data_IF_364793521738
#
_entry.id   IF_364793521738
#
_cell.length_a   1.000
_cell.length_b   1.000
_cell.length_c   1.000
_cell.angle_alpha   90.00
_cell.angle_beta   90.00
_cell.angle_gamma   90.00
#
_symmetry.space_group_name_H-M   'P 1'
#
loop_
_entity.id
_entity.type
_entity.pdbx_description
1 polymer ?
#
# COMPACT_ATOMS: atom_id res chain seq x y z
N UNK A 1 9.31 9.90 -8.25
CA UNK A 1 10.17 8.49 -8.09
C UNK A 1 8.74 7.38 -7.75
N UNK A 2 8.65 6.20 -8.60
CA UNK A 2 7.54 5.24 -7.90
C UNK A 2 8.73 4.80 -6.45
N UNK A 3 7.42 4.64 -5.32
CA UNK A 3 7.47 3.89 -4.26
C UNK A 3 8.56 2.75 -4.31
N UNK A 4 8.37 1.65 -5.76
CA UNK A 4 8.60 0.86 -5.94
C UNK A 4 10.21 0.77 -6.43
N UNK A 5 10.75 1.94 -6.97
CA UNK A 5 12.00 2.41 -7.59
C UNK A 5 13.36 3.33 -6.21
N UNK A 6 12.49 2.86 -4.81
CA UNK A 6 12.89 4.14 -4.09
C UNK A 6 13.88 2.94 -3.68
N UNK A 7 15.59 3.74 -3.65
CA UNK A 7 16.32 3.32 -3.14
C UNK A 7 16.71 3.59 -1.38
N UNK A 8 16.18 2.90 -0.40
CA UNK A 8 16.25 2.75 0.88
C UNK A 8 17.27 3.15 1.48
N UNK A 9 17.65 4.77 2.24
CA UNK A 9 18.16 4.63 3.18
C UNK A 9 18.52 4.39 4.72
N UNK A 10 19.92 4.05 5.60
CA UNK A 10 19.41 4.00 6.67
C UNK A 10 18.82 4.63 7.98
N UNK A 11 18.00 4.01 8.29
CA UNK A 11 16.77 4.28 8.86
C UNK A 11 15.20 4.27 8.21
N UNK A 12 15.55 4.34 7.30
CA UNK A 12 14.29 4.57 6.50
C UNK A 12 13.07 2.74 6.94
N UNK A 13 12.27 3.11 7.16
CA UNK A 13 11.29 2.15 7.06
C UNK A 13 10.21 2.06 5.47
N UNK A 14 10.49 1.22 4.80
CA UNK A 14 9.73 0.92 3.66
C UNK A 14 8.64 -0.14 3.54
N UNK A 15 7.53 0.11 2.94
CA UNK A 15 6.73 -1.44 2.92
C UNK A 15 6.26 -0.68 1.87
N UNK A 16 4.54 -1.98 1.22
CA UNK A 16 3.79 -1.95 0.62
C UNK A 16 3.51 -0.82 -0.11
N UNK A 17 4.48 0.08 -1.16
CA UNK A 17 3.97 0.56 -1.73
C UNK A 17 3.88 2.33 -0.58
N UNK A 18 4.30 2.06 0.34
CA UNK A 18 4.68 3.11 1.57
C UNK A 18 5.88 3.78 1.73
N UNK A 19 6.80 4.75 2.52
CA UNK A 19 8.04 4.41 3.45
C UNK A 19 7.46 5.64 4.38
N UNK A 20 8.46 5.71 5.31
CA UNK A 20 8.73 6.69 6.90
C UNK A 20 10.16 6.84 6.41
N UNK A 21 10.44 8.26 6.01
CA UNK A 21 11.82 8.74 6.22
C UNK A 21 12.14 8.80 7.38
N UNK A 22 13.22 8.53 7.58
CA UNK A 22 14.14 9.01 8.71
C UNK A 22 14.88 10.47 8.91
N UNK A 23 14.30 10.80 10.37
CA UNK A 23 13.63 11.95 10.73
C UNK A 23 15.48 12.39 10.82
N UNK A 24 15.76 13.40 9.71
CA UNK A 24 17.11 14.47 9.93
C UNK A 24 16.76 15.55 10.13
N UNK A 25 17.86 16.22 11.22
CA UNK A 25 17.70 17.65 11.61
C UNK A 25 16.40 18.35 12.61
N UNK A 26 16.59 18.86 13.82
CA UNK A 26 16.52 19.27 14.64
C UNK A 26 14.24 19.80 14.44
N UNK A 27 13.53 19.12 15.31
CA UNK A 27 12.05 19.46 14.36
C UNK A 27 11.22 18.86 13.10
N UNK A 28 11.93 17.94 12.39
CA UNK A 28 11.27 17.03 11.77
C UNK A 28 10.18 15.90 12.11
N UNK A 29 9.31 16.29 11.44
CA UNK A 29 8.12 15.49 12.10
C UNK A 29 7.94 14.21 11.04
N UNK A 30 7.63 13.21 11.97
CA UNK A 30 7.72 12.15 11.17
C UNK A 30 5.85 11.65 10.39
N UNK A 31 6.11 11.25 8.75
CA UNK A 31 4.99 11.07 8.20
C UNK A 31 5.19 9.67 7.58
N UNK A 32 4.10 9.25 6.85
CA UNK A 32 4.68 8.07 5.75
C UNK A 32 4.06 9.07 4.52
N UNK A 33 4.67 8.71 3.53
CA UNK A 33 4.72 8.83 2.20
C UNK A 33 4.24 7.46 1.69
N UNK A 34 3.19 7.92 0.70
CA UNK A 34 2.56 6.57 -0.21
C UNK A 34 2.14 6.66 -1.40
N UNK A 35 2.03 5.86 -2.48
CA UNK A 35 1.53 5.54 -3.79
C UNK A 35 0.15 5.97 -3.38
N UNK A 36 -0.87 7.32 -3.87
CA UNK A 36 -2.27 6.92 -3.64
C UNK A 36 -2.34 6.37 -4.84
N UNK A 37 -2.24 6.31 -6.40
CA UNK A 37 -2.57 5.74 -7.36
C UNK A 37 -2.72 4.02 -6.70
N UNK A 38 -1.72 3.23 -6.69
CA UNK A 38 -1.66 2.41 -5.81
C UNK A 38 -2.59 1.67 -5.51
N UNK A 39 -2.58 2.43 -4.22
CA UNK A 39 -3.25 2.10 -3.22
C UNK A 39 -5.21 2.43 -3.38
N UNK A 40 -5.77 3.44 -3.90
CA UNK A 40 -7.20 3.55 -4.68
C UNK A 40 -7.32 2.25 -5.43
N UNK A 41 -6.06 2.08 -6.42
CA UNK A 41 -6.39 0.78 -7.25
C UNK A 41 -6.46 -0.76 -6.43
N UNK A 42 -5.47 -0.69 -5.60
CA UNK A 42 -5.25 -2.01 -4.43
C UNK A 42 -7.06 -2.19 -3.75
N UNK A 43 -7.66 -1.09 -3.63
CA UNK A 43 -8.82 -0.70 -2.53
C UNK A 43 -9.97 -1.24 -4.00
N UNK A 44 -9.85 -0.74 -4.82
CA UNK A 44 -11.30 -0.94 -5.78
C UNK A 44 -10.83 -2.25 -6.23
N UNK A 45 -9.59 -2.68 -6.14
CA UNK A 45 -9.61 -4.42 -6.84
C UNK A 45 -10.02 -5.15 -5.83
N UNK A 46 -10.73 -4.67 -4.51
CA UNK A 46 -10.65 -6.00 -3.46
C UNK A 46 -12.66 -5.58 -3.58
N UNK A 47 -12.91 -4.38 -4.05
CA UNK A 47 -14.41 -3.92 -3.98
C UNK A 47 -14.95 -4.84 -4.65
N UNK A 48 -14.29 -5.17 -6.14
CA UNK A 48 -14.42 -5.69 -7.24
C UNK A 48 -14.13 -7.20 -7.09
N UNK A 49 -13.46 -7.96 -6.01
CA UNK A 49 -13.68 -9.36 -5.85
C UNK A 49 -14.81 -9.60 -5.58
N UNK A 50 -15.38 -10.84 -5.65
CA UNK A 50 -16.58 -11.48 -5.04
C UNK A 50 -16.93 -11.52 -3.77
N UNK A 51 -18.10 -11.73 -3.32
CA UNK A 51 -17.81 -11.67 -1.76
C UNK A 51 -17.70 -13.32 -1.41
N UNK A 52 -16.68 -13.63 -0.41
CA UNK A 52 -16.36 -14.78 -0.22
C UNK A 52 -14.84 -15.46 -1.05
N UNK A 53 -14.40 -14.72 -1.55
CA UNK A 53 -13.48 -14.98 -2.61
C UNK A 53 -12.57 -14.16 -1.32
N UNK A 54 -11.09 -14.96 -1.77
CA UNK A 54 -9.78 -14.60 -1.01
C UNK A 54 -9.50 -12.72 -1.56
N UNK A 55 -9.37 -11.79 -0.26
CA UNK A 55 -9.29 -10.74 -0.35
C UNK A 55 -9.92 -9.57 -0.47
N UNK A 56 -11.40 -10.19 -0.69
CA UNK A 56 -12.67 -9.29 -0.61
C UNK A 56 -12.85 -8.27 0.33
N UNK A 57 -13.19 -7.16 -0.07
CA UNK A 57 -13.23 -6.43 0.91
C UNK A 57 -14.96 -5.62 0.72
N UNK A 58 -16.06 -6.20 1.80
CA UNK A 58 -17.33 -6.09 1.64
C UNK A 58 -17.77 -4.89 2.65
N UNK A 59 -18.83 -4.38 2.24
CA UNK A 59 -19.59 -3.23 3.16
C UNK A 59 -20.07 -4.34 4.14
N UNK A 60 -20.41 -3.84 5.74
CA UNK A 60 -20.93 -4.21 6.49
C UNK A 60 -22.44 -3.47 6.79
N UNK A 61 -23.34 -4.21 7.20
CA UNK A 61 -24.87 -3.62 7.53
C UNK A 61 -26.16 -3.43 6.17
N UNK A 62 -27.02 -2.71 6.42
CA UNK A 62 -27.98 -3.17 5.71
C UNK A 62 -28.66 -1.22 5.42
N UNK A 63 -28.42 -0.49 5.73
CA UNK A 63 -28.75 1.08 5.33
C UNK A 63 -28.33 1.23 4.45
N UNK A 64 -29.58 1.46 3.57
CA UNK A 64 -28.99 1.58 2.15
C UNK A 64 -28.42 3.18 1.76
N UNK A 65 -28.69 4.27 3.07
CA UNK A 65 -28.43 5.30 2.13
C UNK A 65 -27.04 5.24 2.99
N UNK A 66 -26.61 5.18 3.91
CA UNK A 66 -25.28 5.13 4.37
C UNK A 66 -24.34 4.18 3.37
N UNK A 67 -24.69 3.12 2.77
CA UNK A 67 -24.08 2.74 1.48
C UNK A 67 -23.58 3.05 0.52
N UNK A 68 -25.02 3.74 0.20
CA UNK A 68 -25.17 4.91 -0.61
C UNK A 68 -24.32 6.26 -1.21
N UNK A 69 -24.01 6.99 0.04
CA UNK A 69 -23.01 7.78 -0.02
C UNK A 69 -21.79 7.52 0.31
N UNK A 70 -21.70 6.17 0.70
CA UNK A 70 -20.00 5.84 0.45
C UNK A 70 -19.68 5.51 -0.72
N UNK A 71 -21.08 4.62 -1.49
CA UNK A 71 -20.32 4.19 -3.08
C UNK A 71 -20.42 5.83 -3.65
N UNK A 72 -21.68 6.79 -3.74
CA UNK A 72 -20.80 8.11 -3.92
C UNK A 72 -19.53 8.64 -3.99
N UNK A 73 -18.49 8.82 -2.81
CA UNK A 73 -17.18 9.09 -2.31
C UNK A 73 -16.14 8.42 -3.21
N UNK A 74 -16.61 6.90 -3.02
CA UNK A 74 -15.44 6.00 -3.81
C UNK A 74 -15.30 6.17 -4.84
N UNK A 75 -16.39 6.31 -5.80
CA UNK A 75 -16.42 6.89 -7.32
C UNK A 75 -16.30 8.03 -7.84
N UNK A 76 -16.31 9.09 -6.53
CA UNK A 76 -15.52 10.44 -7.23
C UNK A 76 -14.79 10.95 -8.05
N UNK A 77 -13.86 9.59 -7.70
CA UNK A 77 -12.55 9.23 -8.62
C UNK A 77 -12.59 8.61 -9.87
N UNK A 78 -12.03 8.48 -11.04
CA UNK A 78 -11.82 7.36 -12.26
C UNK A 78 -10.42 7.24 -12.36
N UNK A 79 -9.87 5.78 -12.45
CA UNK A 79 -9.17 5.69 -13.21
C UNK A 79 -8.72 5.41 -14.88
N UNK A 80 -7.61 6.83 -15.28
CA UNK A 80 -7.01 6.51 -16.45
C UNK A 80 -6.03 5.50 -16.39
N UNK A 81 -5.78 4.43 -17.28
CA UNK A 81 -4.58 3.78 -17.77
C UNK A 81 -3.61 5.22 -18.15
N UNK A 82 -2.81 5.64 -17.55
CA UNK A 82 -1.43 5.95 -18.59
C UNK A 82 -0.24 4.93 -18.61
N UNK A 83 0.38 5.24 -20.15
CA UNK A 83 1.16 4.65 -20.78
C UNK A 83 2.29 5.80 -20.54
N UNK A 84 3.63 5.24 -19.67
CA UNK A 84 4.57 6.33 -20.02
C UNK A 84 6.01 5.45 -19.36
N UNK A 85 7.28 5.76 -20.24
CA UNK A 85 8.67 5.37 -19.95
C UNK A 85 8.62 4.07 -19.93
N UNK A 86 7.71 3.00 -20.99
CA UNK A 86 7.55 1.77 -20.51
C UNK A 86 6.72 1.08 -19.66
N UNK A 87 5.99 2.25 -18.68
CA UNK A 87 5.09 1.59 -17.65
C UNK A 87 3.32 1.40 -17.90
N UNK A 88 2.59 1.02 -17.20
CA UNK A 88 1.32 1.28 -17.37
C UNK A 88 1.05 1.82 -15.88
N UNK A 89 0.63 2.79 -15.94
CA UNK A 89 0.12 3.40 -14.15
C UNK A 89 -1.78 3.61 -14.59
N UNK A 90 -2.49 3.37 -13.51
CA UNK A 90 -3.91 3.66 -12.84
C UNK A 90 -3.14 5.28 -12.16
N UNK A 91 -3.73 6.08 -13.22
CA UNK A 91 -3.83 7.66 -12.46
C UNK A 91 -5.45 8.26 -12.28
N UNK A 92 -5.78 8.22 -10.99
CA UNK A 92 -6.68 8.52 -10.56
C UNK A 92 -6.73 9.63 -10.78
N UNK A 93 -7.84 10.51 -11.38
CA UNK A 93 -8.71 11.34 -11.67
C UNK A 93 -10.16 11.87 -10.86
N UNK A 94 -10.36 13.14 -10.50
CA UNK A 94 -11.45 13.42 -9.66
C UNK A 94 -12.73 13.91 -10.78
N UNK A 95 -13.39 13.39 -10.45
CA UNK A 95 -14.77 13.68 -11.89
C UNK A 95 -14.97 15.04 -11.68
N UNK A 96 -15.30 15.66 -13.07
CA UNK A 96 -16.04 17.07 -12.92
C UNK A 96 -17.39 17.38 -12.22
N UNK A 97 -18.42 16.36 -11.78
CA UNK A 97 -19.82 16.28 -11.21
C UNK A 97 -19.63 16.17 -10.13
N UNK A 98 -18.40 15.38 -9.63
CA UNK A 98 -18.00 15.24 -7.95
C UNK A 98 -17.05 15.63 -7.06
N UNK A 99 -16.97 16.74 -6.18
CA UNK A 99 -15.82 16.98 -5.09
C UNK A 99 -15.64 16.51 -4.24
N UNK A 100 -16.26 15.50 -3.66
CA UNK A 100 -16.32 14.39 -2.13
C UNK A 100 -15.65 13.64 -2.39
N UNK A 101 -14.26 13.24 -2.06
CA UNK A 101 -13.60 11.85 -2.14
C UNK A 101 -13.33 11.66 -0.74
N UNK A 102 -13.56 12.44 0.19
CA UNK A 102 -12.73 12.36 1.76
C UNK A 102 -12.87 10.90 2.35
N UNK A 103 -14.04 10.28 1.85
CA UNK A 103 -14.17 8.83 2.58
C UNK A 103 -13.17 7.82 1.87
N UNK A 104 -13.22 8.21 0.61
CA UNK A 104 -12.17 7.01 -0.18
C UNK A 104 -11.04 7.06 0.68
N UNK A 105 -10.61 8.43 0.47
CA UNK A 105 -8.86 9.16 1.36
C UNK A 105 -8.60 8.59 2.46
N UNK A 106 -9.84 8.83 3.27
CA UNK A 106 -9.91 7.67 4.57
C UNK A 106 -10.00 6.48 4.52
N UNK A 107 -10.55 5.45 3.64
CA UNK A 107 -10.31 4.18 3.60
C UNK A 107 -8.69 4.13 3.50
N UNK A 108 -8.29 4.73 1.83
CA UNK A 108 -6.93 4.65 1.72
C UNK A 108 -6.03 4.31 2.59
N UNK A 109 -6.09 5.84 3.23
CA UNK A 109 -5.22 5.98 4.60
C UNK A 109 -5.45 4.64 5.84
N UNK A 110 -6.57 4.11 6.04
CA UNK A 110 -6.57 3.21 6.81
C UNK A 110 -6.09 1.54 6.18
N UNK A 111 -6.22 1.62 5.41
CA UNK A 111 -5.19 0.70 4.40
C UNK A 111 -3.41 0.29 4.84
N UNK A 112 -3.38 2.00 4.05
CA UNK A 112 -1.88 2.33 4.29
C UNK A 112 -1.68 1.97 5.73
N UNK A 113 -2.35 2.50 6.46
CA UNK A 113 -1.61 2.49 8.04
C UNK A 113 -2.07 1.00 8.62
N UNK A 114 -3.05 0.15 7.83
CA UNK A 114 -2.59 -1.25 8.23
C UNK A 114 -1.57 -2.13 8.10
N UNK A 115 -1.55 -1.89 6.32
CA UNK A 115 0.03 -2.18 6.39
C UNK A 115 1.01 -1.84 7.14
N UNK A 116 1.73 -0.27 7.14
CA UNK A 116 2.68 -0.38 8.17
C UNK A 116 2.61 -0.80 9.64
N UNK A 117 0.91 -1.51 10.02
CA UNK A 117 1.31 -1.96 11.29
C UNK A 117 1.87 -3.58 11.05
N UNK A 118 1.73 -4.05 9.33
CA UNK A 118 1.90 -5.26 8.96
C UNK A 118 0.24 -6.60 9.11
N UNK A 119 -0.40 -5.70 9.56
CA UNK A 119 -1.34 -6.17 9.32
C UNK A 119 -1.97 -6.55 7.71
N UNK A 120 -2.11 -8.28 7.84
CA UNK A 120 -2.39 -8.77 6.33
C UNK A 120 -3.70 -9.51 6.16
N UNK A 121 -4.05 -9.89 5.17
CA UNK A 121 -4.90 -10.52 5.12
C UNK A 121 -5.04 -11.93 5.13
N UNK A 122 -5.72 -12.97 5.78
CA UNK A 122 -5.98 -14.35 5.79
C UNK A 122 -5.60 -14.68 4.20
N UNK A 123 -4.13 -15.64 4.16
CA UNK A 123 -4.56 -16.31 3.19
C UNK A 123 -3.66 -15.46 1.53
N UNK A 124 -3.47 -14.28 2.20
CA UNK A 124 -1.91 -13.45 1.31
C UNK A 124 -0.71 -13.01 2.12
N UNK A 125 -0.28 -14.12 3.06
CA UNK A 125 0.33 -14.05 4.07
C UNK A 125 2.09 -14.28 2.96
N UNK A 126 2.87 -13.44 2.20
CA UNK A 126 3.80 -13.60 1.53
C UNK A 126 5.15 -14.61 2.70
N UNK A 127 4.75 -15.93 2.99
CA UNK A 127 5.88 -16.54 4.06
C UNK A 127 7.24 -15.70 3.71
N UNK A 128 8.26 -14.64 4.79
CA UNK A 128 9.41 -14.05 4.51
C UNK A 128 10.41 -15.24 3.99
N UNK A 129 10.93 -14.93 2.65
CA UNK A 129 12.35 -15.72 2.63
C UNK A 129 13.18 -15.91 3.68
N UNK A 130 13.51 -17.12 3.68
CA UNK A 130 14.54 -17.60 4.68
C UNK A 130 15.74 -16.88 4.78
N UNK A 131 15.41 -15.69 5.82
CA UNK A 131 17.12 -15.63 6.30
C UNK A 131 18.12 -16.43 6.16
N UNK A 132 18.99 -16.00 4.83
CA UNK A 132 19.92 -16.90 5.26
C UNK A 132 20.83 -17.21 6.43
N UNK A 133 21.12 -17.99 7.04
CA UNK A 133 21.63 -18.23 8.09
C UNK A 133 22.77 -17.05 8.22
N UNK A 134 23.02 -16.30 9.37
CA UNK A 134 24.29 -15.97 10.00
C UNK A 134 25.26 -16.25 9.84
N UNK A 135 26.14 -16.71 8.78
CA UNK A 135 27.06 -17.15 8.48
C UNK A 135 28.20 -16.20 9.50
N UNK A 136 29.10 -17.07 10.51
CA UNK A 136 29.91 -16.09 11.60
C UNK A 136 31.40 -16.38 10.66
N UNK A 137 32.18 -15.18 10.39
CA UNK A 137 33.05 -15.24 10.12
C UNK A 137 34.49 -15.98 9.96
N UNK A 138 34.20 -16.52 11.55
CA UNK A 138 34.68 -17.78 12.02
C UNK A 138 35.02 -19.22 11.67
N UNK A 139 33.50 -19.69 10.92
CA UNK A 139 33.31 -20.97 10.50
C UNK A 139 33.36 -20.58 8.73
N UNK A 140 33.58 -19.84 8.42
CA UNK A 140 34.32 -19.91 6.89
C UNK A 140 36.20 -18.99 6.92
N UNK A 141 37.03 -18.96 7.86
CA UNK A 141 38.17 -19.00 7.77
C UNK A 141 38.59 -20.60 8.73
N UNK A 142 37.60 -21.15 8.80
CA UNK A 142 38.05 -22.99 9.75
C UNK A 142 37.80 -23.87 8.34
N UNK A 143 36.95 -23.42 7.25
CA UNK A 143 36.75 -24.07 6.07
C UNK A 143 37.74 -23.38 4.79
N UNK A 144 38.55 -22.91 5.55
CA UNK A 144 40.08 -22.21 4.21
C UNK A 144 40.94 -22.91 4.83
N UNK A 145 41.42 -23.91 6.06
CA UNK A 145 42.37 -24.04 6.38
C UNK A 145 42.62 -26.20 6.65
N UNK A 146 41.40 -26.55 5.20
CA UNK A 146 41.69 -27.69 5.30
C UNK A 146 41.69 -27.46 3.69
#
# INVERSE_FOLDING_TARGET
MPFVEYRRKRGDRVGFNWRIPNVQGRRAIRHALFDTNFWKSFIHARLAVPMGDKGCLSLFGQDVEAHRLLAEHLTAEYRVKTEGRGRVVDEWKMRPDTSENHWLDCLVGCAVAASIQGTVLPGTDERPAPKGSRVRLSELQRGRRR
#
